data_IF_864363727032
#
_entry.id   IF_864363727032
#
_cell.length_a   1.000
_cell.length_b   1.000
_cell.length_c   1.000
_cell.angle_alpha   90.00
_cell.angle_beta   90.00
_cell.angle_gamma   90.00
#
_symmetry.space_group_name_H-M   'P 1'
#
loop_
_entity.id
_entity.type
_entity.pdbx_description
1 polymer ?
#
# COMPACT_ATOMS: atom_id res chain seq x y z
N UNK A 1 -15.36 6.21 -5.74
CA UNK A 1 -16.04 7.43 -4.72
C UNK A 1 -15.12 7.87 -3.83
N UNK A 2 -15.86 8.50 -2.11
CA UNK A 2 -15.05 7.54 -0.90
C UNK A 2 -15.31 6.26 -0.71
N UNK A 3 -15.07 5.20 -0.76
CA UNK A 3 -15.30 3.66 -0.33
C UNK A 3 -14.79 3.60 0.92
N UNK A 4 -15.00 2.07 1.39
CA UNK A 4 -14.93 0.97 2.24
C UNK A 4 -14.54 -0.64 1.71
N UNK A 5 -13.87 -0.74 1.50
CA UNK A 5 -13.37 -2.28 0.97
C UNK A 5 -12.95 -3.30 2.01
N UNK A 6 -13.18 -4.52 2.28
CA UNK A 6 -12.69 -5.61 2.90
C UNK A 6 -12.39 -6.62 2.46
N UNK A 7 -11.53 -7.06 1.96
CA UNK A 7 -11.24 -8.35 1.61
C UNK A 7 -11.86 -9.88 2.30
N UNK A 8 -11.44 -9.71 3.68
CA UNK A 8 -11.90 -10.54 4.68
C UNK A 8 -10.32 -11.37 4.81
N UNK A 9 -10.91 -12.62 3.73
CA UNK A 9 -9.83 -13.89 3.85
C UNK A 9 -9.95 -14.59 2.25
N UNK A 10 -8.38 -15.18 1.89
CA UNK A 10 -8.54 -15.59 0.67
C UNK A 10 -7.40 -14.53 -0.20
N UNK A 11 -7.37 -14.73 -1.72
CA UNK A 11 -6.50 -13.95 -2.32
C UNK A 11 -7.25 -12.96 -3.17
N UNK A 12 -7.92 -11.83 -2.26
CA UNK A 12 -8.17 -11.02 -3.12
C UNK A 12 -7.38 -9.72 -4.03
N UNK A 13 -8.33 -9.03 -4.87
CA UNK A 13 -7.78 -8.18 -5.46
C UNK A 13 -8.90 -6.89 -5.52
N UNK A 14 -8.44 -5.95 -4.68
CA UNK A 14 -9.37 -4.91 -4.16
C UNK A 14 -9.19 -3.03 -5.15
N UNK A 15 -9.56 -2.27 -4.99
CA UNK A 15 -10.13 -1.40 -6.17
C UNK A 15 -10.68 -0.54 -6.06
N UNK A 16 -9.95 0.60 -5.34
CA UNK A 16 -10.82 2.07 -4.44
C UNK A 16 -11.19 2.68 -5.92
N UNK A 17 -10.53 3.14 -7.50
CA UNK A 17 -10.72 3.92 -7.81
C UNK A 17 -9.97 5.31 -8.22
N UNK A 18 -11.32 5.94 -7.33
CA UNK A 18 -10.57 7.03 -6.87
C UNK A 18 -11.98 7.90 -6.30
N UNK A 19 -11.84 9.02 -5.85
CA UNK A 19 -11.68 9.71 -4.25
C UNK A 19 -11.11 8.80 -3.15
N UNK A 20 -11.30 9.50 -2.11
CA UNK A 20 -10.45 9.19 -0.38
C UNK A 20 -10.96 7.98 0.01
N UNK A 21 -10.13 6.32 -0.28
CA UNK A 21 -10.68 5.30 0.14
C UNK A 21 -10.13 4.90 1.28
N UNK A 22 -10.82 4.14 2.13
CA UNK A 22 -10.03 2.93 2.83
C UNK A 22 -10.20 1.47 2.38
N UNK A 23 -9.36 0.71 2.34
CA UNK A 23 -9.04 -0.30 1.91
C UNK A 23 -8.02 -1.02 2.74
N UNK A 24 -9.04 -2.68 3.16
CA UNK A 24 -8.55 -3.63 3.88
C UNK A 24 -8.58 -4.80 3.46
N UNK A 25 -7.10 -5.51 3.26
CA UNK A 25 -6.78 -6.74 2.44
C UNK A 25 -7.34 -8.45 3.41
N UNK A 26 -6.80 -8.11 4.56
CA UNK A 26 -7.30 -9.09 5.78
C UNK A 26 -6.54 -10.45 5.50
N UNK A 27 -6.92 -11.73 5.72
CA UNK A 27 -6.03 -12.71 5.42
C UNK A 27 -5.70 -13.16 3.74
N UNK A 28 -4.35 -13.42 3.38
CA UNK A 28 -3.98 -14.21 2.23
C UNK A 28 -2.70 -12.98 1.48
N UNK A 29 -2.90 -13.73 0.15
CA UNK A 29 -2.01 -12.79 -0.50
C UNK A 29 -2.86 -11.82 -1.38
N UNK A 30 -2.84 -10.33 -0.78
CA UNK A 30 -3.87 -9.81 -1.56
C UNK A 30 -3.00 -8.70 -2.35
N UNK A 31 -3.69 -8.00 -3.29
CA UNK A 31 -3.68 -6.72 -4.38
C UNK A 31 -4.13 -5.97 -4.00
N UNK A 32 -3.87 -4.60 -3.66
CA UNK A 32 -4.28 -3.28 -3.40
C UNK A 32 -3.92 -2.37 -3.72
N UNK A 33 -5.38 -1.53 -4.87
CA UNK A 33 -4.72 -0.53 -5.92
C UNK A 33 -6.09 0.86 -4.98
N UNK A 34 -5.25 1.90 -4.41
CA UNK A 34 -6.20 2.84 -3.58
C UNK A 34 -6.56 3.88 -5.31
N UNK A 35 -5.82 3.77 -6.06
CA UNK A 35 -6.32 4.88 -7.43
C UNK A 35 -5.87 5.99 -7.17
N UNK A 36 -7.24 6.93 -7.29
CA UNK A 36 -6.76 8.51 -7.06
C UNK A 36 -7.69 9.07 -6.33
N UNK A 37 -6.90 9.61 -5.15
CA UNK A 37 -7.40 9.94 -3.83
C UNK A 37 -6.63 10.10 -2.99
N UNK A 38 -6.62 10.94 -1.47
CA UNK A 38 -5.43 10.32 -0.20
C UNK A 38 -6.19 8.93 0.23
N UNK A 39 -5.73 8.09 0.13
CA UNK A 39 -5.71 6.54 0.89
C UNK A 39 -5.34 5.86 1.97
N UNK A 40 -6.13 5.31 1.92
CA UNK A 40 -5.67 4.43 3.44
C UNK A 40 -5.79 2.72 3.09
N UNK A 41 -4.67 2.31 3.17
CA UNK A 41 -4.43 1.21 2.90
C UNK A 41 -3.67 0.04 3.50
N UNK A 42 -4.19 -1.03 3.65
CA UNK A 42 -3.50 -1.86 4.82
C UNK A 42 -3.87 -3.54 4.12
N UNK A 43 -2.52 -4.46 4.19
CA UNK A 43 -2.44 -5.63 3.35
C UNK A 43 -3.10 -6.45 4.79
N UNK A 44 -2.85 -6.04 5.98
CA UNK A 44 -3.38 -7.08 7.56
C UNK A 44 -2.03 -8.70 6.87
N UNK A 45 -2.42 -9.71 7.00
CA UNK A 45 -1.88 -10.30 7.32
C UNK A 45 -1.31 -11.26 5.92
N UNK A 46 -0.44 -12.00 5.95
CA UNK A 46 0.27 -12.53 4.45
C UNK A 46 1.15 -11.98 4.08
N UNK A 47 1.61 -12.13 2.42
CA UNK A 47 2.23 -11.15 1.51
C UNK A 47 0.98 -10.75 0.54
N UNK A 48 1.64 -9.36 0.81
CA UNK A 48 0.48 -8.07 -0.02
C UNK A 48 1.37 -7.31 -0.72
N UNK A 49 1.18 -7.04 -1.88
CA UNK A 49 1.01 -5.75 -2.93
C UNK A 49 0.35 -4.58 -2.62
N UNK A 50 0.33 -3.69 -2.09
CA UNK A 50 -0.35 -2.68 -1.74
C UNK A 50 0.48 -1.30 -2.57
N UNK A 51 -0.84 -0.67 -3.64
CA UNK A 51 -0.55 0.39 -4.52
C UNK A 51 -1.39 1.59 -3.82
N UNK A 52 -0.84 2.57 -3.43
CA UNK A 52 -1.58 3.90 -3.41
C UNK A 52 -2.16 4.35 -4.31
N UNK A 53 -1.27 5.11 -5.39
CA UNK A 53 -1.53 5.76 -6.92
C UNK A 53 -1.48 6.86 -6.72
N UNK A 54 -2.39 7.81 -7.34
CA UNK A 54 -2.56 9.28 -6.98
C UNK A 54 -3.13 10.16 -5.94
N UNK A 55 -1.71 10.93 -5.04
CA UNK A 55 -2.64 11.26 -4.01
C UNK A 55 -1.39 11.23 -2.80
N UNK A 56 -1.76 11.71 -1.88
CA UNK A 56 -0.85 11.50 -0.32
C UNK A 56 -1.83 10.64 0.26
N UNK A 57 -1.24 9.22 0.14
CA UNK A 57 -1.48 7.93 0.60
C UNK A 57 -0.82 7.42 2.12
N UNK A 58 -2.07 6.79 2.42
CA UNK A 58 -1.19 6.00 3.81
C UNK A 58 -1.12 4.20 3.40
N UNK A 59 -0.17 3.81 3.71
CA UNK A 59 0.21 2.36 3.41
C UNK A 59 0.88 1.32 3.87
N UNK A 60 0.37 0.43 4.56
CA UNK A 60 0.40 -0.43 5.38
C UNK A 60 0.79 -1.85 4.77
N UNK A 61 2.01 -2.24 5.14
CA UNK A 61 2.00 -3.62 4.35
C UNK A 61 1.59 -4.50 5.59
N UNK A 62 2.14 -5.13 6.76
CA UNK A 62 1.46 -5.41 7.91
C UNK A 62 2.22 -6.87 8.24
N UNK A 63 1.68 -8.20 8.67
CA UNK A 63 2.85 -9.18 8.59
C UNK A 63 3.39 -9.33 7.36
N UNK A 64 4.42 -10.45 7.69
CA UNK A 64 5.14 -10.95 6.29
C UNK A 64 5.94 -9.84 5.48
N UNK A 65 6.17 -10.49 4.19
CA UNK A 65 7.08 -9.59 3.27
C UNK A 65 6.21 -8.77 2.16
N UNK A 66 6.07 -7.62 2.51
CA UNK A 66 5.39 -7.22 1.38
C UNK A 66 5.77 -6.18 0.21
N UNK A 67 5.12 -6.00 -0.88
CA UNK A 67 5.49 -4.80 -1.93
C UNK A 67 4.76 -3.61 -1.68
N UNK A 68 4.89 -2.52 -0.91
CA UNK A 68 4.30 -1.25 -1.14
C UNK A 68 4.71 -0.26 -1.53
N UNK A 69 3.92 0.34 -2.69
CA UNK A 69 3.88 1.14 -4.13
C UNK A 69 3.32 2.66 -3.57
N UNK A 70 4.09 3.71 -2.88
CA UNK A 70 2.96 5.02 -2.80
C UNK A 70 2.79 5.95 -4.38
N UNK A 71 3.64 6.11 -5.47
CA UNK A 71 3.06 6.17 -6.83
C UNK A 71 3.60 7.81 -7.15
N UNK A 72 2.35 8.47 -6.87
CA UNK A 72 2.44 9.75 -7.13
C UNK A 72 1.68 10.64 -5.27
N UNK A 73 2.58 11.04 -5.29
CA UNK A 73 2.18 12.21 -4.09
C UNK A 73 2.79 12.23 -2.57
N UNK A 74 3.08 12.74 -1.52
CA UNK A 74 3.64 12.34 -0.63
C UNK A 74 3.13 11.45 0.35
N UNK A 75 3.77 10.37 0.44
CA UNK A 75 3.21 9.20 0.59
C UNK A 75 3.80 8.22 2.32
N UNK A 76 2.96 7.88 3.31
CA UNK A 76 3.68 7.17 3.82
C UNK A 76 3.43 6.06 3.99
N UNK A 77 4.79 4.69 3.88
CA UNK A 77 5.16 3.85 3.48
C UNK A 77 5.44 3.03 5.18
N UNK A 78 4.20 2.01 5.15
CA UNK A 78 4.72 1.67 7.11
C UNK A 78 4.68 -0.35 6.55
N UNK A 79 5.90 -0.70 6.58
CA UNK A 79 6.05 -2.46 6.22
C UNK A 79 5.43 -3.06 7.07
N UNK A 80 5.51 -2.62 8.37
CA UNK A 80 4.85 -3.87 9.38
C UNK A 80 6.02 -4.59 9.99
N UNK A 81 6.00 -5.57 9.77
CA UNK A 81 6.88 -6.86 10.18
C UNK A 81 7.54 -7.59 9.07
N UNK A 82 8.61 -8.16 9.54
CA UNK A 82 9.64 -8.55 8.35
C UNK A 82 10.14 -7.63 8.01
N UNK A 83 10.52 -7.66 6.48
CA UNK A 83 11.71 -7.04 5.26
C UNK A 83 10.53 -6.66 4.52
N UNK A 84 10.18 -5.66 3.69
CA UNK A 84 9.11 -5.05 2.93
C UNK A 84 10.09 -4.48 1.84
N UNK A 85 9.49 -4.61 0.44
CA UNK A 85 9.54 -3.66 -0.49
C UNK A 85 8.92 -2.84 -0.43
N UNK A 86 9.47 -1.36 -0.11
CA UNK A 86 8.81 -0.45 -0.53
C UNK A 86 9.66 0.71 -0.95
N UNK A 87 8.53 1.19 -2.26
CA UNK A 87 8.95 2.49 -3.36
C UNK A 87 7.83 3.34 -3.36
N UNK A 88 8.23 5.02 -2.63
CA UNK A 88 7.34 5.59 -2.73
C UNK A 88 6.84 6.66 -3.94
N UNK A 89 7.79 6.43 -4.90
CA UNK A 89 7.81 7.24 -6.34
C UNK A 89 8.37 8.67 -5.85
N UNK A 90 7.13 9.33 -6.41
CA UNK A 90 7.31 10.92 -6.32
C UNK A 90 7.21 11.48 -5.37
N UNK A 91 7.22 13.05 -5.35
CA UNK A 91 7.05 13.74 -3.96
C UNK A 91 7.75 12.70 -2.61
N UNK A 92 7.26 13.53 -1.50
CA UNK A 92 7.99 13.48 -0.46
C UNK A 92 7.42 12.68 0.27
N UNK A 93 8.37 11.39 0.60
CA UNK A 93 7.67 10.16 1.11
C UNK A 93 8.34 9.91 2.57
N UNK A 94 7.86 9.36 3.41
CA UNK A 94 8.24 9.06 5.01
C UNK A 94 7.73 7.44 4.44
N UNK A 95 9.27 6.67 5.59
CA UNK A 95 8.73 5.21 5.63
C UNK A 95 8.93 4.67 6.75
N UNK A 96 8.43 3.45 7.49
CA UNK A 96 8.52 3.09 8.16
C UNK A 96 8.61 1.68 8.01
N UNK A 97 9.48 0.41 8.67
CA UNK A 97 9.88 -0.77 8.79
C UNK A 97 10.45 -1.08 7.23
N UNK A 98 10.52 -0.03 6.39
CA UNK A 98 10.59 -0.90 5.05
C UNK A 98 11.84 -0.81 4.60
N UNK A 99 12.26 -1.98 4.10
CA UNK A 99 13.70 -2.10 3.34
C UNK A 99 13.75 -1.06 1.88
N UNK A 100 14.21 0.18 2.20
CA UNK A 100 14.22 1.09 0.51
C UNK A 100 14.71 0.94 -0.33
N UNK A 101 14.53 1.22 -1.66
CA UNK A 101 15.37 0.72 -2.67
C UNK A 101 15.72 2.02 -3.45
N UNK A 102 17.04 2.43 -3.05
CA UNK A 102 17.28 3.93 -3.47
C UNK A 102 16.86 4.06 -4.62
N UNK A 103 15.98 5.09 -5.42
CA UNK A 103 16.02 4.98 -6.75
C UNK A 103 17.56 5.79 -7.78
N UNK A 104 17.95 4.66 -8.28
CA UNK A 104 18.79 4.94 -9.34
C UNK A 104 20.29 3.89 -9.24
N UNK A 105 19.82 2.82 -9.36
CA UNK A 105 20.92 1.19 -9.48
C UNK A 105 20.51 0.74 -11.12
N UNK A 106 20.95 1.55 -12.20
CA UNK A 106 20.48 1.18 -13.58
C UNK A 106 21.90 1.35 -14.28
#
# INVERSE_FOLDING_TARGET
GADVIVGLGGNDSLYGLGGDDLICGGAGNDIIDGGAGNDMLDGESDKDRVIGGLGDDGVRGGDDADGLFGNAGNDTLDGGAAADNCNGGTGTNAFVACEVFPAGMG
#
